data_IF_477814186106
#
_entry.id   IF_477814186106
#
_cell.length_a   1.000
_cell.length_b   1.000
_cell.length_c   1.000
_cell.angle_alpha   90.00
_cell.angle_beta   90.00
_cell.angle_gamma   90.00
#
_symmetry.space_group_name_H-M   'P 1'
#
loop_
_entity.id
_entity.type
_entity.pdbx_description
1 polymer ?
#
# COMPACT_ATOMS: atom_id res chain seq x y z
N UNK A 1 5.35 -18.15 17.86
CA UNK A 1 6.33 -18.81 16.98
C UNK A 1 6.71 -18.21 15.75
N UNK A 2 7.62 -17.67 15.50
CA UNK A 2 7.49 -17.06 14.10
C UNK A 2 7.75 -17.60 12.83
N UNK A 3 8.28 -19.17 12.88
CA UNK A 3 8.53 -19.98 11.92
C UNK A 3 6.89 -20.27 11.33
N UNK A 4 7.50 -20.17 9.83
CA UNK A 4 8.52 -20.45 9.04
C UNK A 4 8.79 -18.72 8.54
N UNK A 5 8.03 -17.54 9.38
CA UNK A 5 8.54 -16.60 8.99
C UNK A 5 9.65 -15.57 10.09
N UNK A 6 10.76 -16.46 10.07
CA UNK A 6 11.87 -16.35 10.66
C UNK A 6 12.51 -15.11 10.51
N UNK A 7 12.34 -14.62 9.30
CA UNK A 7 13.10 -13.01 8.47
C UNK A 7 12.50 -11.78 9.13
N UNK A 8 11.34 -12.65 9.20
CA UNK A 8 10.04 -11.31 10.16
C UNK A 8 9.98 -11.44 11.37
N UNK A 9 11.19 -11.91 12.20
CA UNK A 9 10.69 -12.03 13.38
C UNK A 9 10.81 -10.78 14.31
N UNK A 10 10.44 -10.35 15.18
CA UNK A 10 10.25 -9.45 15.84
C UNK A 10 10.32 -9.61 17.63
N UNK A 11 10.99 -9.60 18.91
CA UNK A 11 10.59 -9.76 19.74
C UNK A 11 9.36 -9.15 20.39
N UNK A 12 8.74 -9.62 21.55
CA UNK A 12 7.59 -9.31 22.12
C UNK A 12 7.44 -7.57 22.95
N UNK A 13 8.86 -7.03 22.96
CA UNK A 13 8.90 -5.88 23.51
C UNK A 13 8.76 -4.92 22.38
N UNK A 14 9.46 -5.71 20.97
CA UNK A 14 8.92 -4.51 19.92
C UNK A 14 7.49 -4.90 19.09
N UNK A 15 6.76 -5.36 20.02
CA UNK A 15 5.33 -5.89 19.27
C UNK A 15 5.26 -6.81 18.38
N UNK A 16 6.16 -7.96 18.60
CA UNK A 16 6.00 -9.11 18.21
C UNK A 16 6.34 -8.75 16.17
N UNK A 17 6.17 -9.63 15.50
CA UNK A 17 6.27 -9.75 13.86
C UNK A 17 5.80 -9.10 13.02
N UNK A 18 4.47 -8.67 13.56
CA UNK A 18 3.19 -7.88 13.10
C UNK A 18 4.19 -6.44 13.06
N UNK A 19 4.06 -5.75 13.98
CA UNK A 19 4.31 -4.85 14.47
C UNK A 19 6.50 -4.08 14.17
N UNK A 20 6.42 -5.03 13.69
CA UNK A 20 8.69 -5.20 13.55
C UNK A 20 8.70 -3.88 11.97
N UNK A 21 8.10 -3.97 11.57
CA UNK A 21 8.17 -2.89 10.42
C UNK A 21 8.00 -1.92 10.59
N UNK A 22 7.29 -1.53 11.78
CA UNK A 22 7.66 -0.15 12.25
C UNK A 22 9.14 0.72 12.66
N UNK A 23 9.59 -0.35 13.28
CA UNK A 23 10.97 -0.26 14.15
C UNK A 23 12.34 -0.88 13.00
N UNK A 24 11.60 -1.46 11.44
CA UNK A 24 12.95 -2.18 11.04
C UNK A 24 12.04 -2.20 9.78
N UNK A 25 12.23 -1.25 8.74
CA UNK A 25 11.99 -1.42 6.97
C UNK A 25 12.60 -2.41 6.48
N UNK A 26 12.42 -2.63 5.13
CA UNK A 26 13.21 -2.57 4.20
C UNK A 26 13.96 -4.03 3.73
N UNK A 27 14.86 -4.45 3.66
CA UNK A 27 15.17 -6.16 3.66
C UNK A 27 15.08 -6.64 4.74
N UNK A 28 14.46 -6.28 5.86
CA UNK A 28 14.85 -6.85 7.19
C UNK A 28 13.29 -7.67 7.40
N UNK A 29 12.43 -7.24 6.39
CA UNK A 29 10.96 -7.51 6.74
C UNK A 29 10.73 -8.34 5.33
N UNK A 30 10.89 -8.58 4.35
CA UNK A 30 10.37 -9.23 3.34
C UNK A 30 11.33 -9.09 2.20
N UNK A 31 11.55 -10.68 1.66
CA UNK A 31 12.68 -10.93 0.25
C UNK A 31 11.97 -11.84 -0.59
N UNK A 32 10.19 -11.76 -0.37
CA UNK A 32 9.55 -12.53 -1.22
C UNK A 32 9.02 -13.69 -0.71
N UNK A 33 9.14 -13.99 0.30
CA UNK A 33 8.84 -15.44 1.42
C UNK A 33 7.66 -15.15 1.49
N UNK A 34 6.60 -14.12 1.37
CA UNK A 34 5.15 -14.07 1.68
C UNK A 34 4.50 -14.17 0.73
N UNK A 35 4.96 -13.71 -0.79
CA UNK A 35 4.16 -14.19 -1.83
C UNK A 35 3.33 -15.26 -2.35
N UNK A 36 3.88 -16.56 -1.53
CA UNK A 36 3.31 -18.17 -1.26
C UNK A 36 2.13 -17.92 -0.41
N UNK A 37 2.09 -16.89 0.70
CA UNK A 37 1.10 -16.55 1.31
C UNK A 37 -0.03 -15.75 0.95
N UNK A 38 0.43 -14.76 0.03
CA UNK A 38 -0.56 -13.62 -0.50
C UNK A 38 -1.04 -14.70 -1.55
N UNK A 39 -0.92 -16.07 -2.73
CA UNK A 39 -1.27 -16.73 -3.52
C UNK A 39 -2.24 -17.69 -2.58
N UNK A 40 -1.75 -18.18 -1.74
CA UNK A 40 -2.76 -19.06 -0.66
C UNK A 40 -3.78 -18.26 -0.16
N UNK A 41 -3.88 -16.69 0.06
CA UNK A 41 -5.16 -16.09 0.20
C UNK A 41 -5.94 -15.49 -0.89
N UNK A 42 -5.47 -15.17 -1.84
CA UNK A 42 -5.50 -15.10 -3.20
C UNK A 42 -6.42 -16.08 -4.16
N UNK A 43 -5.91 -17.07 -3.93
CA UNK A 43 -7.12 -18.92 -4.35
C UNK A 43 -8.39 -18.79 -2.96
N UNK A 44 -8.06 -18.23 -2.13
CA UNK A 44 -9.20 -18.69 -1.07
C UNK A 44 -10.20 -17.11 -1.24
N UNK A 45 -9.89 -16.39 -2.14
CA UNK A 45 -11.10 -15.15 -1.61
C UNK A 45 -11.17 -14.58 -3.16
N UNK A 46 -12.23 -15.66 -3.73
CA UNK A 46 -12.30 -15.48 -5.40
C UNK A 46 -13.26 -14.22 -5.87
N UNK A 47 -13.50 -13.69 -4.51
CA UNK A 47 -14.41 -12.18 -4.59
C UNK A 47 -14.00 -11.36 -4.47
N UNK A 48 -12.19 -11.24 -3.86
CA UNK A 48 -11.67 -10.19 -4.31
C UNK A 48 -11.15 -9.44 -5.63
N UNK A 49 -11.75 -9.28 -6.36
CA UNK A 49 -11.66 -8.96 -7.52
C UNK A 49 -11.77 -7.25 -7.75
N UNK A 50 -11.54 -6.59 -8.44
CA UNK A 50 -10.54 -6.41 -8.88
C UNK A 50 -9.24 -6.47 -8.01
N UNK A 51 -8.34 -7.22 -8.39
CA UNK A 51 -6.77 -6.99 -7.22
C UNK A 51 -6.39 -6.42 -7.86
N UNK A 52 -5.74 -5.87 -6.80
CA UNK A 52 -4.58 -4.58 -6.99
C UNK A 52 -3.11 -4.92 -6.27
N UNK A 53 -1.87 -4.74 -6.16
CA UNK A 53 -0.70 -5.29 -5.89
C UNK A 53 0.41 -4.04 -6.15
N UNK A 54 0.86 -3.72 -4.71
CA UNK A 54 2.14 -2.84 -4.88
C UNK A 54 3.09 -4.08 -4.33
N UNK A 55 4.15 -4.66 -5.02
CA UNK A 55 4.87 -5.72 -4.36
C UNK A 55 6.45 -4.77 -4.41
N UNK A 56 7.45 -5.06 -3.33
CA UNK A 56 8.40 -4.26 -3.26
C UNK A 56 10.05 -5.25 -3.97
N UNK A 57 9.63 -6.14 -4.65
CA UNK A 57 11.04 -7.20 -5.13
C UNK A 57 11.00 -6.60 -6.74
N UNK A 58 12.11 -6.03 -7.09
CA UNK A 58 11.66 -6.41 -8.84
C UNK A 58 12.02 -7.24 -9.67
N UNK A 59 12.57 -8.27 -8.62
CA UNK A 59 12.74 -9.11 -9.30
C UNK A 59 11.67 -10.60 -9.24
N UNK A 60 10.40 -10.38 -8.52
CA UNK A 60 9.61 -11.44 -8.28
C UNK A 60 8.51 -10.68 -8.83
N UNK A 61 7.57 -10.94 -10.00
CA UNK A 61 6.48 -11.28 -10.07
C UNK A 61 5.06 -11.98 -9.65
N UNK A 62 4.28 -11.22 -8.76
CA UNK A 62 2.86 -12.36 -8.39
C UNK A 62 2.55 -12.95 -9.26
N UNK A 63 2.84 -12.39 -10.84
CA UNK A 63 2.12 -13.45 -12.14
C UNK A 63 2.60 -14.63 -12.00
N UNK A 64 3.82 -14.84 -11.69
CA UNK A 64 4.63 -16.31 -11.99
C UNK A 64 4.00 -17.39 -11.24
N UNK A 65 3.39 -17.00 -9.94
CA UNK A 65 2.67 -17.99 -9.06
C UNK A 65 1.13 -18.07 -9.41
N UNK A 66 0.77 -17.22 -10.58
CA UNK A 66 -0.61 -17.46 -10.75
C UNK A 66 -1.79 -16.27 -9.99
N UNK A 67 -0.97 -15.10 -9.96
CA UNK A 67 -1.89 -13.98 -9.05
C UNK A 67 -2.16 -13.35 -10.47
N UNK A 68 -3.64 -13.14 -10.49
CA UNK A 68 -3.90 -12.05 -11.92
C UNK A 68 -4.04 -10.78 -10.59
N UNK A 69 -3.48 -10.10 -11.45
CA UNK A 69 -3.51 -8.52 -10.38
C UNK A 69 -3.24 -7.27 -11.66
N UNK A 70 -3.77 -5.89 -11.24
CA UNK A 70 -3.44 -4.80 -11.69
C UNK A 70 -2.58 -4.08 -10.49
N UNK A 71 -1.99 -3.15 -11.53
CA UNK A 71 -1.13 -2.02 -10.48
C UNK A 71 -2.25 -1.05 -9.68
N UNK A 72 -1.70 -0.07 -8.59
CA UNK A 72 -2.65 0.60 -8.18
C UNK A 72 -2.31 2.19 -8.58
N UNK A 73 -3.61 2.37 -8.51
CA UNK A 73 -3.28 4.43 -9.48
C UNK A 73 -2.34 4.96 -8.68
N UNK A 74 -1.93 6.03 -9.23
CA UNK A 74 -0.44 6.87 -8.73
C UNK A 74 -1.18 7.66 -7.99
N UNK A 75 -0.44 7.98 -6.86
CA UNK A 75 -0.79 9.04 -5.60
C UNK A 75 -0.75 10.13 -6.36
N UNK A 76 -1.25 11.37 -5.69
CA UNK A 76 -2.18 12.85 -6.25
C UNK A 76 -0.20 13.59 -6.24
N UNK A 77 0.73 13.05 -5.93
CA UNK A 77 1.96 13.79 -6.19
C UNK A 77 2.35 13.12 -7.97
N UNK A 78 2.09 12.46 -8.05
CA UNK A 78 2.56 11.95 -9.75
C UNK A 78 1.48 12.45 -10.23
N UNK A 79 0.42 13.18 -10.33
CA UNK A 79 -0.12 14.39 -11.35
C UNK A 79 0.55 15.28 -11.81
N UNK A 80 1.60 15.62 -10.81
CA UNK A 80 2.02 16.91 -11.43
C UNK A 80 2.74 16.97 -12.18
N UNK A 81 3.57 15.79 -12.70
CA UNK A 81 4.70 15.26 -13.66
C UNK A 81 3.82 14.87 -14.69
N UNK A 82 2.82 14.24 -14.38
CA UNK A 82 1.84 13.90 -15.37
C UNK A 82 0.87 14.19 -16.34
N UNK A 83 1.01 15.76 -15.81
CA UNK A 83 -0.45 16.49 -16.03
C UNK A 83 -2.35 16.36 -16.10
N UNK A 84 -2.31 15.48 -14.88
CA UNK A 84 -3.34 14.68 -15.28
C UNK A 84 -3.95 15.42 -14.03
N UNK A 85 -5.39 15.06 -14.03
CA UNK A 85 -6.72 15.57 -12.90
C UNK A 85 -6.69 14.87 -11.64
N UNK A 86 -7.50 15.28 -10.36
CA UNK A 86 -7.04 14.81 -9.39
C UNK A 86 -8.18 13.59 -9.33
N UNK A 87 -9.29 13.83 -9.88
CA UNK A 87 -10.03 12.50 -10.04
C UNK A 87 -9.66 11.09 -10.98
N UNK A 88 -8.31 11.39 -11.76
CA UNK A 88 -7.68 10.59 -12.36
C UNK A 88 -6.89 9.71 -11.97
N UNK A 89 -6.31 10.35 -10.64
CA UNK A 89 -5.02 9.67 -9.44
C UNK A 89 -5.72 8.70 -8.12
N UNK A 90 -5.00 7.88 -7.77
CA UNK A 90 -5.74 7.38 -6.53
C UNK A 90 -6.00 5.72 -6.70
N UNK A 91 -6.81 5.30 -5.90
CA UNK A 91 -6.90 3.72 -5.68
C UNK A 91 -8.42 3.98 -6.58
N UNK A 92 -8.65 2.84 -7.64
CA UNK A 92 -9.63 2.56 -7.75
C UNK A 92 -10.55 1.35 -6.44
N UNK A 93 -11.68 1.33 -6.72
CA UNK A 93 -12.79 0.54 -6.19
C UNK A 93 -12.18 -0.89 -5.99
N UNK A 94 -11.87 -1.59 -5.42
CA UNK A 94 -11.29 -3.05 -5.31
C UNK A 94 -10.79 -3.37 -4.25
N UNK A 95 -9.79 -4.39 -4.10
CA UNK A 95 -8.95 -5.19 -3.24
C UNK A 95 -7.55 -4.66 -3.66
N UNK A 96 -6.81 -4.93 -2.48
CA UNK A 96 -5.37 -4.54 -2.56
C UNK A 96 -4.19 -5.17 -2.05
N UNK A 97 -3.13 -6.03 -2.10
CA UNK A 97 -2.20 -6.26 -1.16
C UNK A 97 -1.19 -4.91 -1.30
N UNK A 98 -0.69 -4.61 -0.47
CA UNK A 98 0.04 -3.77 -0.21
C UNK A 98 1.37 -3.94 0.47
N UNK A 99 2.40 -4.03 0.00
CA UNK A 99 3.55 -4.39 0.84
C UNK A 99 4.24 -3.50 1.76
N UNK A 100 4.39 -3.69 2.96
CA UNK A 100 4.63 -2.70 4.27
C UNK A 100 5.83 -1.97 3.64
N UNK A 101 6.70 -2.68 3.58
CA UNK A 101 7.84 -1.84 3.02
C UNK A 101 7.60 -0.47 1.73
N UNK A 102 6.62 -0.80 0.79
CA UNK A 102 6.10 0.07 0.06
C UNK A 102 5.57 1.40 0.56
N UNK A 103 4.71 1.08 1.87
CA UNK A 103 4.54 2.37 2.62
C UNK A 103 5.08 3.29 3.41
N UNK A 104 6.61 2.69 3.87
CA UNK A 104 7.32 3.09 4.64
C UNK A 104 8.81 3.77 3.55
N UNK A 105 8.76 2.94 2.70
CA UNK A 105 9.61 4.30 1.65
C UNK A 105 9.04 5.42 1.01
N UNK A 106 9.94 6.27 0.58
CA UNK A 106 9.53 7.21 0.10
C UNK A 106 8.82 6.92 -1.45
N UNK A 107 7.96 6.02 -1.54
CA UNK A 107 7.11 5.65 -2.89
C UNK A 107 6.20 6.56 -2.64
N UNK A 108 5.91 7.54 -3.24
CA UNK A 108 4.84 8.76 -2.95
C UNK A 108 3.48 8.14 -3.81
N UNK A 109 3.57 6.98 -4.36
CA UNK A 109 2.82 6.38 -5.29
C UNK A 109 1.60 5.52 -4.98
N UNK A 110 1.88 5.07 -4.08
CA UNK A 110 1.20 4.28 -2.44
C UNK A 110 0.85 4.91 -1.25
N UNK A 111 1.90 5.87 -0.91
CA UNK A 111 1.32 6.52 0.33
C UNK A 111 -0.09 6.95 0.70
N UNK A 112 -0.97 6.82 0.14
CA UNK A 112 -1.86 7.29 0.46
C UNK A 112 -2.65 6.19 1.08
N UNK A 113 -2.33 4.89 1.13
CA UNK A 113 -2.95 3.67 1.93
C UNK A 113 -2.58 3.44 3.20
N UNK A 114 -1.83 4.98 4.00
CA UNK A 114 -1.79 5.34 5.07
C UNK A 114 -2.88 5.98 5.73
N UNK A 115 -4.12 6.57 4.78
CA UNK A 115 -5.15 7.28 5.27
C UNK A 115 -6.34 6.41 5.17
N UNK A 116 -6.13 4.77 5.00
CA UNK A 116 -6.87 3.76 4.99
C UNK A 116 -6.51 2.44 6.07
N UNK A 117 -7.47 2.27 6.32
CA UNK A 117 -7.23 0.64 7.24
C UNK A 117 -7.42 -0.47 6.27
N UNK A 118 -6.38 -1.64 6.94
CA UNK A 118 -6.01 -2.67 6.51
C UNK A 118 -6.73 -3.44 6.92
N UNK A 119 -7.87 -4.64 6.23
CA UNK A 119 -8.87 -5.60 6.50
C UNK A 119 -8.40 -6.72 7.33
N UNK A 120 -6.70 -6.52 6.71
CA UNK A 120 -6.00 -8.05 7.29
C UNK A 120 -4.47 -7.72 7.32
N UNK A 121 -3.81 -8.71 7.06
CA UNK A 121 -2.18 -8.87 6.91
C UNK A 121 -2.49 -10.51 6.52
N UNK A 122 -1.32 -10.37 5.25
CA UNK A 122 -0.71 -11.99 4.91
C UNK A 122 0.73 -11.70 5.03
N UNK A 123 0.95 -13.22 5.80
CA UNK A 123 2.84 -13.36 6.19
C UNK A 123 2.69 -11.85 7.37
N UNK A 124 3.48 -11.78 7.20
CA UNK A 124 4.17 -10.05 8.16
C UNK A 124 4.38 -8.72 7.24
N UNK A 125 4.31 -9.00 6.25
CA UNK A 125 4.66 -8.19 5.10
C UNK A 125 3.50 -7.69 3.87
N UNK A 126 2.56 -8.01 3.68
CA UNK A 126 1.67 -7.68 2.85
C UNK A 126 0.21 -7.17 3.77
N UNK A 127 -0.16 -6.03 3.56
CA UNK A 127 -1.43 -5.55 3.74
C UNK A 127 -2.48 -5.23 3.00
N UNK A 128 -3.48 -6.17 3.66
CA UNK A 128 -4.64 -6.32 2.90
C UNK A 128 -5.55 -5.10 3.08
N UNK A 129 -5.99 -4.40 2.01
CA UNK A 129 -7.14 -3.13 1.89
C UNK A 129 -8.62 -3.45 0.85
N UNK A 130 -9.60 -3.29 1.45
CA UNK A 130 -11.07 -3.37 0.62
C UNK A 130 -11.43 -1.79 0.56
N UNK A 131 -10.99 -0.99 -0.81
CA UNK A 131 -10.85 0.10 -1.27
C UNK A 131 -12.65 0.12 -1.49
N UNK A 132 -13.66 0.97 -0.75
CA UNK A 132 -14.94 1.35 -1.03
C UNK A 132 -14.87 2.70 -2.52
N UNK A 133 -15.79 2.71 -3.20
CA UNK A 133 -16.45 3.90 -3.72
C UNK A 133 -16.00 5.18 -2.43
N UNK A 134 -16.80 4.90 -1.26
CA UNK A 134 -17.19 6.34 -0.71
C UNK A 134 -14.95 6.75 0.29
N UNK A 135 -14.04 5.42 0.42
CA UNK A 135 -13.04 5.97 0.55
C UNK A 135 -11.94 6.38 -0.44
N UNK A 136 -12.70 5.85 -1.98
CA UNK A 136 -12.36 7.23 -2.91
C UNK A 136 -12.42 8.21 -2.83
N UNK A 137 -13.81 8.68 -2.87
CA UNK A 137 -14.32 10.02 -2.70
C UNK A 137 -13.36 10.58 -1.27
N UNK A 138 -13.31 10.25 -0.20
CA UNK A 138 -12.75 10.86 1.43
C UNK A 138 -11.55 10.77 0.70
N UNK A 139 -10.45 10.11 0.15
CA UNK A 139 -9.09 10.45 -0.22
C UNK A 139 -9.05 11.79 -0.94
N UNK A 140 -9.93 11.98 -2.30
CA UNK A 140 -10.24 12.93 -3.41
C UNK A 140 -10.45 14.07 -2.73
N UNK A 141 -11.58 14.36 -1.49
CA UNK A 141 -11.95 15.28 -0.89
C UNK A 141 -10.67 16.14 0.28
N UNK A 142 -9.77 15.23 0.66
CA UNK A 142 -8.60 15.10 1.21
C UNK A 142 -7.44 15.40 1.12
N UNK A 143 -7.50 15.63 -0.74
CA UNK A 143 -6.60 16.16 -1.33
C UNK A 143 -6.34 17.21 -2.27
N UNK A 144 -8.09 17.58 -2.39
CA UNK A 144 -8.34 18.73 -2.40
C UNK A 144 -8.31 19.88 -1.70
N UNK A 145 -8.52 19.55 -0.60
CA UNK A 145 -8.35 20.42 0.75
C UNK A 145 -6.92 20.64 1.03
N UNK A 146 -5.93 19.60 1.20
CA UNK A 146 -4.87 19.57 1.15
C UNK A 146 -3.68 21.21 -0.02
N UNK A 147 -4.30 20.83 -1.35
CA UNK A 147 -4.38 21.89 -2.34
C UNK A 147 -4.74 23.15 -1.88
N UNK A 148 -6.15 23.52 -1.70
CA UNK A 148 -6.17 24.39 -1.20
C UNK A 148 -5.70 25.45 -0.27
N UNK A 149 -5.01 24.57 0.81
CA UNK A 149 -4.26 24.90 2.01
C UNK A 149 -2.68 25.35 1.89
N UNK A 150 -2.16 24.44 0.51
CA UNK A 150 -1.05 25.36 0.17
C UNK A 150 -1.04 26.36 -0.80
N UNK A 151 -2.19 26.46 -1.77
CA UNK A 151 -2.54 27.64 -2.06
C UNK A 151 -2.70 28.93 -1.39
N UNK A 152 -3.18 28.75 -0.38
CA UNK A 152 -3.72 29.49 0.39
C UNK A 152 -2.34 30.33 1.11
N UNK A 153 -1.42 29.66 1.65
CA UNK A 153 -0.20 30.01 2.56
C UNK A 153 0.98 30.54 1.38
N UNK A 154 1.19 30.03 -0.11
CA UNK A 154 1.88 30.70 -0.85
C UNK A 154 1.50 32.31 -1.29
N UNK A 155 0.42 32.61 -1.26
CA UNK A 155 -0.56 33.73 -1.49
C UNK A 155 0.04 34.52 -0.29
N UNK A 156 -0.03 34.14 1.21
CA UNK A 156 -0.03 34.59 2.16
C UNK A 156 1.65 34.90 2.12
N UNK A 157 2.50 34.27 1.79
CA UNK A 157 3.86 34.23 2.10
C UNK A 157 4.77 35.51 0.93
N UNK A 158 3.98 35.65 0.04
CA UNK A 158 3.97 36.41 -1.36
C UNK A 158 3.31 37.77 -0.89
N UNK A 159 3.43 38.46 -0.04
CA UNK A 159 2.72 39.43 0.33
C UNK A 159 3.39 40.24 1.63
#
# INVERSE_FOLDING_TARGET
MALPHSMGYFNELAGGSKNGHYYLGNSNVDWGQDLLYLKSWYERHPQARPFFVSYDLPLIDPQWVGIEYERPGLGPWSRHRDGRKLEEVGPKPGWYAISVNRLHELDWDVEYFKHLNPVGMVGYSMNIYHVTPDDVKRLHALWAAEEEAIHANDHAAAR
#
